data_IF_062062977500
#
_entry.id   IF_062062977500
#
_cell.length_a   1.000
_cell.length_b   1.000
_cell.length_c   1.000
_cell.angle_alpha   90.00
_cell.angle_beta   90.00
_cell.angle_gamma   90.00
#
_symmetry.space_group_name_H-M   'P 1'
#
loop_
_entity.id
_entity.type
_entity.pdbx_description
1 polymer ?
#
# COMPACT_ATOMS: atom_id res chain seq x y z
N UNK A 1 -15.42 -17.94 4.51
CA UNK A 1 -15.85 -17.06 3.24
C UNK A 1 -14.90 -16.15 3.11
N UNK A 2 -14.40 -15.80 2.41
CA UNK A 2 -13.59 -14.46 2.51
C UNK A 2 -14.52 -13.36 1.92
N UNK A 3 -14.87 -12.65 2.53
CA UNK A 3 -15.13 -11.54 2.17
C UNK A 3 -14.29 -10.40 1.48
N UNK A 4 -14.62 -10.08 0.19
CA UNK A 4 -13.69 -9.83 -0.69
C UNK A 4 -14.58 -8.17 -0.69
N UNK A 5 -13.38 -6.70 -0.60
CA UNK A 5 -14.33 -5.33 -0.25
C UNK A 5 -14.47 -5.04 -2.14
N UNK A 6 -16.02 -4.93 -2.60
CA UNK A 6 -16.10 -4.75 -3.50
C UNK A 6 -16.04 -3.85 -4.57
N UNK A 7 -14.92 -2.70 -3.80
CA UNK A 7 -14.45 -1.72 -4.30
C UNK A 7 -12.78 -1.98 -4.70
N UNK A 8 -12.57 -3.16 -4.44
CA UNK A 8 -10.76 -3.33 -4.44
C UNK A 8 -10.35 -4.75 -5.41
N UNK A 9 -11.32 -5.38 -5.28
CA UNK A 9 -11.15 -7.00 -5.44
C UNK A 9 -10.27 -8.09 -4.64
N UNK A 10 -9.68 -6.76 -3.63
CA UNK A 10 -9.18 -7.62 -2.54
C UNK A 10 -9.60 -8.52 -1.92
N UNK A 11 -8.83 -9.13 -0.87
CA UNK A 11 -9.60 -10.06 0.59
C UNK A 11 -9.61 -8.66 1.68
N UNK A 12 -10.51 -9.21 2.85
CA UNK A 12 -10.43 -8.13 4.09
C UNK A 12 -8.87 -7.71 4.27
N UNK A 13 -8.16 -8.70 4.55
CA UNK A 13 -6.72 -8.76 4.89
C UNK A 13 -5.81 -7.77 4.40
N UNK A 14 -6.30 -7.72 2.97
CA UNK A 14 -5.38 -7.20 1.88
C UNK A 14 -6.24 -6.03 1.89
N UNK A 15 -7.49 -5.51 1.52
CA UNK A 15 -8.16 -4.44 1.75
C UNK A 15 -7.49 -3.27 3.09
N UNK A 16 -7.98 -3.95 4.08
CA UNK A 16 -6.97 -3.46 5.64
C UNK A 16 -5.77 -3.21 5.22
N UNK A 17 -4.74 -3.64 5.16
CA UNK A 17 -3.47 -3.82 4.37
C UNK A 17 -2.77 -2.37 3.39
N UNK A 18 -4.21 -2.05 2.51
CA UNK A 18 -4.13 -1.28 1.42
C UNK A 18 -4.83 -0.14 2.26
N UNK A 19 -5.48 -0.30 2.75
CA UNK A 19 -6.00 1.38 3.49
C UNK A 19 -5.04 1.66 4.16
N UNK A 20 -3.98 1.22 4.96
CA UNK A 20 -2.91 1.31 6.14
C UNK A 20 -2.00 1.85 5.15
N UNK A 21 -1.47 0.95 3.79
CA UNK A 21 -0.43 1.83 3.28
C UNK A 21 -0.26 2.97 2.38
N UNK A 22 -2.09 3.39 2.33
CA UNK A 22 -2.35 4.48 1.99
C UNK A 22 -2.93 5.83 2.94
N UNK A 23 -2.90 5.59 3.88
CA UNK A 23 -2.80 6.44 5.55
C UNK A 23 -1.39 6.40 5.75
N UNK A 24 -0.32 5.59 5.45
CA UNK A 24 1.20 5.51 5.98
C UNK A 24 1.96 6.67 4.45
N UNK A 25 1.38 6.66 3.53
CA UNK A 25 1.42 7.66 2.67
C UNK A 25 1.27 9.06 2.78
N UNK A 26 0.29 9.50 3.22
CA UNK A 26 -0.10 10.75 3.77
C UNK A 26 0.77 11.04 4.78
N UNK A 27 1.57 10.50 5.63
CA UNK A 27 1.91 10.62 6.57
C UNK A 27 3.59 10.57 5.79
N UNK A 28 4.06 10.12 5.41
CA UNK A 28 5.10 10.31 5.01
C UNK A 28 5.50 11.45 4.08
N UNK A 29 4.41 11.69 3.13
CA UNK A 29 4.36 12.73 2.27
C UNK A 29 4.60 14.17 3.10
N UNK A 30 3.70 14.53 4.10
CA UNK A 30 3.78 15.57 4.91
C UNK A 30 5.22 15.43 5.65
N UNK A 31 5.70 14.61 6.16
CA UNK A 31 6.98 14.50 6.59
C UNK A 31 7.77 14.75 6.22
N UNK A 32 8.63 14.16 4.54
CA UNK A 32 9.57 14.42 3.99
C UNK A 32 9.19 15.74 2.62
N UNK A 33 7.95 16.17 2.63
CA UNK A 33 7.63 17.21 1.56
C UNK A 33 8.05 17.07 0.04
N UNK A 34 8.51 16.45 -0.52
CA UNK A 34 8.80 15.79 -1.84
C UNK A 34 8.79 14.19 -2.12
N UNK A 35 8.61 13.27 -0.89
CA UNK A 35 8.28 11.96 -1.76
C UNK A 35 7.05 11.48 -2.29
N UNK A 36 7.36 11.04 -3.53
CA UNK A 36 6.60 10.67 -4.94
C UNK A 36 5.99 9.30 -4.09
N UNK A 37 5.22 8.95 -4.63
CA UNK A 37 4.19 7.66 -4.14
C UNK A 37 4.98 6.54 -4.79
N UNK A 38 5.76 6.44 -5.82
CA UNK A 38 7.00 5.51 -6.44
C UNK A 38 7.70 5.56 -5.23
N UNK A 39 8.64 5.68 -5.02
CA UNK A 39 9.65 6.48 -4.08
C UNK A 39 9.12 5.69 -2.34
N UNK A 40 7.64 6.11 -2.00
CA UNK A 40 7.74 5.34 -0.86
C UNK A 40 7.35 4.08 -1.09
N UNK A 41 6.31 3.95 -2.21
CA UNK A 41 6.17 2.31 -2.49
C UNK A 41 7.49 1.31 -2.45
N UNK A 42 8.40 2.06 -3.30
CA UNK A 42 9.68 1.26 -3.78
C UNK A 42 10.71 1.54 -2.04
N UNK A 43 10.41 2.19 -1.20
CA UNK A 43 11.33 2.22 0.19
C UNK A 43 10.18 0.82 1.28
N UNK A 44 9.10 0.91 0.70
CA UNK A 44 8.26 -0.03 1.85
C UNK A 44 8.44 -1.26 1.09
N UNK A 45 9.06 -2.46 0.35
CA UNK A 45 9.31 -3.08 -0.12
C UNK A 45 10.47 -3.66 0.34
N UNK A 46 11.46 -2.47 0.65
CA UNK A 46 12.71 -2.75 1.26
C UNK A 46 12.75 -2.99 3.12
N UNK A 47 12.10 -2.17 3.69
CA UNK A 47 11.86 -1.84 5.16
C UNK A 47 11.91 -3.28 5.68
N UNK A 48 12.82 -3.54 6.92
CA UNK A 48 12.24 -4.86 7.53
C UNK A 48 10.91 -4.67 8.26
N UNK A 49 10.73 -3.85 8.84
CA UNK A 49 9.60 -3.42 9.97
C UNK A 49 8.61 -3.80 8.81
N UNK A 50 7.84 -3.68 7.77
CA UNK A 50 6.83 -3.78 6.83
C UNK A 50 6.37 -5.47 7.01
N UNK A 51 5.35 -5.24 7.23
CA UNK A 51 4.94 -6.66 7.46
C UNK A 51 4.23 -7.08 6.03
N UNK A 52 4.15 -9.01 6.00
CA UNK A 52 4.06 -8.80 4.84
C UNK A 52 3.00 -8.82 3.69
N UNK A 53 1.84 -8.78 4.35
CA UNK A 53 0.35 -8.18 3.78
C UNK A 53 0.77 -6.85 2.84
N UNK A 54 1.61 -5.96 4.25
CA UNK A 54 1.67 -4.55 3.55
C UNK A 54 2.76 -4.59 2.05
N UNK A 55 3.53 -5.56 2.69
CA UNK A 55 4.71 -5.82 0.86
C UNK A 55 4.41 -6.81 -0.13
N UNK A 56 3.21 -7.39 0.14
CA UNK A 56 2.14 -7.98 -1.03
C UNK A 56 1.55 -6.63 -1.86
N UNK A 57 0.75 -5.68 -1.01
CA UNK A 57 -0.25 -4.88 -1.46
C UNK A 57 0.92 -3.82 -2.34
N UNK A 58 1.96 -3.68 -1.82
CA UNK A 58 3.22 -2.60 -2.50
C UNK A 58 3.44 -3.32 -3.70
N UNK A 59 3.69 -4.43 -3.57
CA UNK A 59 4.31 -4.93 -4.92
C UNK A 59 3.21 -5.25 -5.68
N UNK A 60 2.09 -5.34 -5.78
CA UNK A 60 0.53 -4.89 -6.36
C UNK A 60 0.38 -3.69 -7.18
N UNK A 61 0.80 -2.63 -6.15
CA UNK A 61 0.31 -1.51 -6.54
C UNK A 61 2.30 -0.66 -7.56
N UNK A 62 2.95 -1.28 -7.08
CA UNK A 62 4.16 -0.93 -8.14
C UNK A 62 3.48 -1.51 -9.75
N UNK A 63 3.15 -2.68 -9.82
CA UNK A 63 2.87 -3.62 -10.92
C UNK A 63 1.50 -3.20 -11.71
N UNK A 64 0.53 -2.61 -10.29
CA UNK A 64 -1.12 -2.09 -11.39
C UNK A 64 -0.98 -0.42 -10.43
N UNK A 65 -0.25 0.62 -11.32
CA UNK A 65 0.01 1.85 -10.60
C UNK A 65 -1.59 2.67 -10.68
N UNK A 66 -2.65 2.13 -11.65
CA UNK A 66 -3.95 2.73 -11.97
C UNK A 66 -5.09 1.86 -10.61
N UNK A 67 -4.09 1.22 -9.80
CA UNK A 67 -5.14 0.43 -8.85
C UNK A 67 -4.96 1.63 -7.41
N UNK A 68 -3.87 2.28 -7.52
CA UNK A 68 -3.90 3.38 -6.32
C UNK A 68 -5.11 4.21 -6.72
N UNK A 69 -6.31 3.76 -5.81
CA UNK A 69 -7.32 5.27 -6.27
C UNK A 69 -7.54 5.25 -4.58
#
# INVERSE_FOLDING_TARGET
MKIVDANTDLCANHSEAYSKVKGAYSLWFAAYGNLTRDDFLKRLVVLPETGDRAREVVRFLIHNPERWK
#
